data_IF_976677790231
#
_entry.id   IF_976677790231
#
_cell.length_a   1.000
_cell.length_b   1.000
_cell.length_c   1.000
_cell.angle_alpha   90.00
_cell.angle_beta   90.00
_cell.angle_gamma   90.00
#
_symmetry.space_group_name_H-M   'P 1'
#
loop_
_entity.id
_entity.type
_entity.pdbx_description
1 polymer ?
#
# COMPACT_ATOMS: atom_id res chain seq x y z
N UNK A 1 16.46 -2.86 -8.45
CA UNK A 1 15.92 -3.82 -8.35
C UNK A 1 15.97 -4.45 -6.96
N UNK A 2 16.87 -5.09 -7.03
CA UNK A 2 17.36 -6.34 -5.04
C UNK A 2 16.87 -5.73 -4.09
N UNK A 3 17.01 -4.51 -3.64
CA UNK A 3 16.73 -3.59 -2.44
C UNK A 3 15.19 -3.77 -2.42
N UNK A 4 14.56 -3.37 -3.39
CA UNK A 4 13.21 -2.88 -3.32
C UNK A 4 12.23 -4.06 -3.21
N UNK A 5 12.62 -5.01 -3.80
CA UNK A 5 11.58 -6.01 -4.00
C UNK A 5 11.51 -6.35 -2.73
N UNK A 6 12.54 -7.10 -1.80
CA UNK A 6 12.41 -7.45 -0.45
C UNK A 6 11.41 -6.23 0.51
N UNK A 7 11.74 -5.12 0.08
CA UNK A 7 11.17 -4.28 0.85
C UNK A 7 9.51 -4.07 0.62
N UNK A 8 9.37 -4.41 -0.42
CA UNK A 8 8.07 -4.53 -1.02
C UNK A 8 7.31 -5.42 -0.68
N UNK A 9 7.84 -6.59 -0.41
CA UNK A 9 7.23 -7.99 -0.08
C UNK A 9 7.08 -7.61 1.70
N UNK A 10 7.79 -7.43 2.35
CA UNK A 10 7.70 -6.92 3.57
C UNK A 10 6.76 -6.10 3.94
N UNK A 11 6.53 -4.35 3.28
CA UNK A 11 5.76 -4.31 3.34
C UNK A 11 3.97 -4.53 2.92
N UNK A 12 3.82 -5.66 1.72
CA UNK A 12 3.04 -6.18 1.71
C UNK A 12 2.43 -7.44 3.11
N UNK A 13 3.18 -7.85 3.54
CA UNK A 13 3.00 -8.81 4.73
C UNK A 13 2.49 -7.79 6.05
N UNK A 14 3.09 -6.26 5.88
CA UNK A 14 3.03 -5.45 7.34
C UNK A 14 1.53 -5.17 6.89
N UNK A 15 0.74 -4.54 5.66
CA UNK A 15 -0.13 -4.13 5.18
C UNK A 15 -1.18 -5.07 5.13
N UNK A 16 -1.09 -6.38 5.13
CA UNK A 16 -2.13 -7.89 5.25
C UNK A 16 -2.42 -8.25 6.19
N UNK A 17 -1.34 -7.96 7.24
CA UNK A 17 -1.51 -8.07 8.94
C UNK A 17 -2.48 -6.86 9.54
N UNK A 18 -1.20 -6.12 9.65
CA UNK A 18 -1.91 -4.47 10.69
C UNK A 18 -2.84 -3.85 9.74
N UNK A 19 -2.56 -3.25 8.54
CA UNK A 19 -3.46 -3.06 7.99
C UNK A 19 -5.10 -3.40 7.55
N UNK A 20 -5.13 -5.07 7.44
CA UNK A 20 -6.24 -5.14 7.84
C UNK A 20 -6.57 -5.59 9.25
N UNK A 21 -5.99 -5.82 9.78
CA UNK A 21 -6.18 -5.88 11.46
C UNK A 21 -7.31 -4.40 11.71
N UNK A 22 -6.57 -3.59 11.78
CA UNK A 22 -6.50 -1.89 12.09
C UNK A 22 -8.55 -1.54 11.56
N UNK A 23 -8.37 -2.26 9.90
CA UNK A 23 -9.79 -1.74 9.21
C UNK A 23 -10.57 -2.72 9.54
N UNK A 24 -10.64 -4.09 10.47
CA UNK A 24 -11.51 -4.88 10.52
C UNK A 24 -11.72 -4.94 11.84
N UNK A 25 -10.94 -4.01 12.71
CA UNK A 25 -11.14 -3.93 14.54
C UNK A 25 -11.69 -2.80 14.58
N UNK A 26 -12.26 -1.52 13.92
CA UNK A 26 -13.27 -0.83 13.65
C UNK A 26 -14.93 -1.42 14.14
N UNK A 27 -14.76 -2.34 13.54
CA UNK A 27 -16.22 -3.07 13.57
C UNK A 27 -16.35 -4.06 14.29
N UNK A 28 -16.07 -5.07 14.56
CA UNK A 28 -16.12 -6.60 15.13
C UNK A 28 -15.18 -6.88 16.26
N UNK A 29 -14.25 -5.89 16.85
CA UNK A 29 -13.54 -5.97 18.06
C UNK A 29 -11.98 -6.77 17.54
N UNK A 30 -11.51 -6.97 18.53
CA UNK A 30 -10.01 -7.79 18.69
C UNK A 30 -10.02 -8.82 17.60
N UNK A 31 -10.79 -9.79 18.39
CA UNK A 31 -10.88 -11.36 17.70
C UNK A 31 -11.43 -10.99 16.47
N UNK A 32 -12.51 -10.73 15.87
CA UNK A 32 -13.01 -10.55 14.35
C UNK A 32 -12.13 -10.42 13.87
N UNK A 33 -11.11 -8.63 14.20
CA UNK A 33 -10.16 -8.62 13.28
C UNK A 33 -8.92 -9.99 13.24
N UNK A 34 -8.56 -10.29 14.06
CA UNK A 34 -7.50 -11.05 14.27
C UNK A 34 -7.75 -12.36 13.34
N UNK A 35 -9.15 -12.90 13.10
CA UNK A 35 -9.65 -13.91 12.16
C UNK A 35 -9.97 -13.39 10.88
N UNK A 36 -9.82 -12.61 10.38
CA UNK A 36 -10.28 -12.00 9.19
C UNK A 36 -8.79 -11.50 8.71
N UNK A 37 -7.80 -11.12 9.49
CA UNK A 37 -6.16 -11.36 9.17
C UNK A 37 -5.79 -12.74 8.90
N UNK A 38 -6.06 -14.11 9.42
CA UNK A 38 -6.25 -15.42 9.34
C UNK A 38 -6.89 -15.83 8.44
N UNK A 39 -7.64 -15.46 7.98
CA UNK A 39 -8.81 -16.03 6.67
C UNK A 39 -8.33 -14.96 5.26
N UNK A 40 -7.24 -14.42 5.08
CA UNK A 40 -6.57 -13.43 4.04
C UNK A 40 -5.65 -13.95 3.18
N UNK A 41 -6.16 -14.38 2.07
CA UNK A 41 -5.17 -15.53 1.13
C UNK A 41 -3.81 -15.08 1.18
N UNK A 42 -3.56 -13.17 0.88
CA UNK A 42 -2.38 -13.09 0.54
C UNK A 42 -1.34 -13.04 1.23
N UNK A 43 -1.60 -13.46 2.88
CA UNK A 43 -0.48 -13.46 3.87
C UNK A 43 -0.13 -14.99 3.58
N UNK A 44 -0.81 -16.15 3.04
CA UNK A 44 -0.48 -17.28 3.00
C UNK A 44 0.13 -17.48 1.77
N UNK A 45 -0.02 -16.68 0.64
CA UNK A 45 1.00 -17.20 -0.28
C UNK A 45 2.41 -17.02 -0.72
N UNK A 46 2.75 -15.82 0.35
CA UNK A 46 4.00 -15.88 0.20
C UNK A 46 5.07 -17.39 1.04
N UNK A 47 4.24 -18.61 1.57
CA UNK A 47 4.46 -19.65 1.66
C UNK A 47 5.13 -20.45 0.99
N UNK A 48 3.93 -21.26 -0.12
CA UNK A 48 4.18 -21.75 -1.46
C UNK A 48 5.38 -20.77 -2.53
N UNK A 49 4.96 -19.07 -2.18
CA UNK A 49 6.42 -18.62 -3.72
C UNK A 49 7.73 -18.79 -2.61
N UNK A 50 8.07 -18.86 -1.84
CA UNK A 50 9.02 -19.12 -0.84
C UNK A 50 9.79 -20.37 -1.23
N UNK A 51 8.35 -21.27 -0.93
CA UNK A 51 9.08 -22.57 -0.90
C UNK A 51 9.50 -23.37 -2.51
N UNK A 52 8.27 -22.92 -3.23
CA UNK A 52 8.86 -22.80 -4.92
C UNK A 52 10.18 -21.95 -5.18
N UNK A 53 10.55 -21.19 -4.50
CA UNK A 53 12.20 -20.54 -4.97
C UNK A 53 12.93 -21.55 -4.13
N UNK A 54 12.94 -21.70 -3.34
CA UNK A 54 14.42 -23.07 -2.64
C UNK A 54 13.91 -24.15 -3.16
N UNK A 55 13.36 -24.43 -3.39
CA UNK A 55 12.85 -26.06 -4.07
C UNK A 55 13.06 -25.97 -5.85
N UNK A 56 13.58 -24.29 -6.18
CA UNK A 56 13.67 -24.62 -7.67
C UNK A 56 13.03 -25.09 -8.15
N UNK A 57 11.73 -25.04 -7.91
CA UNK A 57 10.37 -25.63 -8.61
C UNK A 57 9.69 -24.14 -9.99
N UNK A 58 10.29 -24.66 -11.45
CA UNK A 58 9.76 -24.07 -12.23
C UNK A 58 8.29 -24.19 -12.46
N UNK A 59 7.98 -23.27 -12.36
CA UNK A 59 6.29 -22.97 -12.72
C UNK A 59 6.07 -23.25 -14.62
N UNK A 60 5.41 -23.74 -15.06
CA UNK A 60 5.36 -24.16 -16.53
C UNK A 60 4.79 -22.20 -16.94
N UNK A 61 5.76 -22.11 -17.88
CA UNK A 61 5.41 -20.58 -18.84
C UNK A 61 3.95 -20.74 -18.69
N UNK A 62 3.27 -21.01 -19.49
CA UNK A 62 1.63 -20.85 -19.69
C UNK A 62 0.71 -20.80 -18.47
N UNK A 63 1.55 -21.18 -17.28
CA UNK A 63 0.97 -20.89 -15.87
C UNK A 63 1.28 -19.72 -15.21
N UNK A 64 2.55 -19.46 -15.08
CA UNK A 64 2.88 -18.22 -15.05
C UNK A 64 2.47 -16.90 -15.88
N UNK A 65 2.34 -16.68 -16.84
CA UNK A 65 1.30 -15.87 -17.79
C UNK A 65 -0.02 -15.94 -17.22
N UNK A 66 -0.61 -16.91 -17.31
CA UNK A 66 -2.06 -16.96 -16.82
C UNK A 66 -2.11 -16.12 -15.81
N UNK A 67 -1.35 -16.59 -14.71
CA UNK A 67 -1.23 -15.88 -12.99
C UNK A 67 -0.51 -14.66 -13.06
N UNK A 68 0.50 -13.78 -14.51
CA UNK A 68 0.56 -12.58 -14.48
C UNK A 68 -0.30 -11.81 -15.07
N UNK A 69 -1.20 -12.21 -15.76
CA UNK A 69 -2.18 -11.67 -16.38
C UNK A 69 -3.43 -11.11 -15.10
N UNK A 70 -3.73 -11.96 -14.55
CA UNK A 70 -4.36 -12.07 -13.55
C UNK A 70 -3.98 -10.93 -12.67
N UNK A 71 -2.99 -11.09 -12.41
CA UNK A 71 -2.27 -10.20 -11.40
C UNK A 71 -2.13 -8.46 -12.16
N UNK A 72 -1.76 -9.03 -13.25
CA UNK A 72 -1.32 -7.62 -14.20
C UNK A 72 -3.63 -6.30 -14.40
N UNK A 73 -4.34 -7.35 -14.63
CA UNK A 73 -5.64 -6.74 -14.37
C UNK A 73 -6.20 -6.48 -13.05
N UNK A 74 -5.18 -6.75 -11.71
CA UNK A 74 -6.03 -6.50 -10.55
C UNK A 74 -5.80 -4.68 -10.02
N UNK A 75 -4.74 -4.23 -11.03
CA UNK A 75 -4.73 -2.99 -10.38
C UNK A 75 -5.64 -1.87 -11.09
N UNK A 76 -5.99 -2.15 -12.37
CA UNK A 76 -7.01 -1.51 -13.02
C UNK A 76 -8.12 -1.84 -12.61
N UNK A 77 -8.49 -2.72 -11.83
CA UNK A 77 -9.59 -2.98 -11.39
C UNK A 77 -10.01 -2.53 -10.05
N UNK A 78 -8.66 -1.94 -9.15
CA UNK A 78 -8.95 -1.60 -7.88
C UNK A 78 -8.99 -0.21 -8.24
N UNK A 79 -8.59 0.34 -9.61
CA UNK A 79 -8.50 2.26 -10.03
C UNK A 79 -10.09 2.16 -9.75
N UNK A 80 -11.12 1.47 -11.26
CA UNK A 80 -12.16 1.38 -11.18
C UNK A 80 -13.19 1.34 -10.25
N UNK A 81 -12.64 0.76 -9.29
CA UNK A 81 -13.71 0.50 -7.78
C UNK A 81 -13.12 1.67 -7.17
N UNK A 82 -12.05 2.30 -6.87
CA UNK A 82 -11.73 3.60 -6.42
C UNK A 82 -12.48 4.96 -7.07
N UNK A 83 -12.89 5.25 -8.15
CA UNK A 83 -13.14 5.75 -9.19
C UNK A 83 -14.46 6.16 -8.83
N UNK A 84 -15.51 4.48 -8.74
CA UNK A 84 -16.65 4.43 -8.18
C UNK A 84 -16.94 4.77 -6.73
N UNK A 85 -16.01 5.28 -6.14
CA UNK A 85 -16.35 5.38 -4.39
C UNK A 85 -16.11 7.11 -4.72
N UNK A 86 -14.98 7.28 -5.50
CA UNK A 86 -15.39 8.83 -5.69
C UNK A 86 -16.77 9.76 -6.45
N UNK A 87 -17.56 8.79 -7.26
CA UNK A 87 -18.32 9.46 -7.99
C UNK A 87 -19.47 9.21 -7.26
N UNK A 88 -19.36 9.06 -6.08
CA UNK A 88 -20.64 8.94 -5.08
C UNK A 88 -20.19 9.93 -3.94
N UNK A 89 -19.09 10.63 -3.98
CA UNK A 89 -18.20 11.74 -3.17
C UNK A 89 -18.91 13.23 -3.18
N UNK A 90 -19.74 13.87 -2.84
CA UNK A 90 -19.54 15.29 -2.37
C UNK A 90 -18.73 16.22 -2.10
N UNK A 91 -17.93 16.75 -3.35
CA UNK A 91 -16.76 17.44 -2.75
C UNK A 91 -17.05 18.54 -1.56
N UNK A 92 -18.62 18.92 -1.64
CA UNK A 92 -18.47 19.88 -0.56
C UNK A 92 -19.00 19.06 0.77
N UNK A 93 -19.01 18.15 1.09
CA UNK A 93 -18.84 17.01 2.01
C UNK A 93 -17.94 16.79 2.57
N UNK A 94 -16.72 16.85 1.46
CA UNK A 94 -15.44 16.45 1.90
C UNK A 94 -14.90 16.78 3.43
N UNK A 95 -13.74 15.97 4.03
CA UNK A 95 -13.38 16.39 5.72
C UNK A 95 -12.11 16.74 5.27
N UNK A 96 -12.03 17.86 4.38
CA UNK A 96 -10.49 18.93 3.40
C UNK A 96 -9.63 18.77 5.02
N UNK A 97 -10.55 19.08 6.31
CA UNK A 97 -8.97 19.05 7.41
C UNK A 97 -8.42 17.33 7.49
N UNK A 98 -9.39 16.54 7.66
CA UNK A 98 -8.61 14.93 7.74
C UNK A 98 -7.66 15.07 6.47
N UNK A 99 -8.09 14.96 5.14
CA UNK A 99 -7.29 14.81 3.96
C UNK A 99 -6.28 15.43 3.82
N UNK A 100 -5.84 16.94 4.31
CA UNK A 100 -4.78 17.74 4.12
C UNK A 100 -3.81 17.13 5.30
N UNK A 101 -4.41 16.85 6.56
CA UNK A 101 -3.37 16.35 7.75
C UNK A 101 -2.70 14.95 6.83
N UNK A 102 -3.59 14.03 6.32
CA UNK A 102 -3.51 12.77 5.77
C UNK A 102 -2.23 12.88 4.43
N UNK A 103 -2.87 13.72 3.69
CA UNK A 103 -1.78 14.49 2.75
C UNK A 103 -0.02 14.87 3.20
N UNK A 104 0.19 15.71 4.09
CA UNK A 104 1.20 16.01 4.59
C UNK A 104 1.94 15.20 5.58
N UNK A 105 1.20 14.60 5.87
CA UNK A 105 1.77 13.53 7.00
C UNK A 105 2.30 12.13 6.33
N UNK A 106 1.57 11.44 4.95
CA UNK A 106 2.11 11.14 3.82
C UNK A 106 3.43 11.66 3.31
N UNK A 107 3.01 12.37 2.57
CA UNK A 107 4.26 12.96 1.50
C UNK A 107 5.25 14.02 1.96
N UNK A 108 5.27 14.18 3.29
CA UNK A 108 6.49 14.89 4.12
C UNK A 108 6.67 14.17 4.99
N UNK A 109 5.82 14.12 6.20
CA UNK A 109 6.13 13.77 7.54
C UNK A 109 7.07 11.74 7.63
N UNK A 110 6.35 11.33 6.33
CA UNK A 110 6.96 9.83 6.35
C UNK A 110 8.07 9.92 5.46
N UNK A 111 8.96 10.69 4.50
CA UNK A 111 9.77 10.52 4.30
C UNK A 111 11.08 11.33 4.88
N UNK A 112 10.58 12.20 5.77
CA UNK A 112 11.19 12.98 6.53
C UNK A 112 11.94 12.18 7.91
N UNK A 113 10.96 10.52 8.41
CA UNK A 113 11.17 10.02 9.65
C UNK A 113 11.74 9.20 8.83
N UNK A 114 11.84 8.70 7.48
CA UNK A 114 12.43 7.94 6.73
C UNK A 114 13.78 7.94 6.46
N UNK A 115 14.13 9.25 6.26
CA UNK A 115 15.40 10.17 5.91
C UNK A 115 15.95 9.70 7.67
N UNK A 116 15.59 10.61 8.43
CA UNK A 116 15.66 10.16 10.41
C UNK A 116 16.15 9.26 10.76
N UNK A 117 15.44 7.71 10.14
CA UNK A 117 15.44 6.60 10.70
C UNK A 117 17.09 6.03 9.90
N UNK A 118 17.10 6.43 9.03
CA UNK A 118 18.01 5.67 8.03
C UNK A 118 19.67 6.58 8.71
N UNK A 119 19.39 7.60 8.95
CA UNK A 119 20.89 8.29 9.89
C UNK A 119 21.23 7.95 10.74
N UNK A 120 20.99 6.41 11.28
CA UNK A 120 21.18 6.07 13.04
C UNK A 120 21.63 4.43 12.04
N UNK A 121 21.47 3.93 11.14
CA UNK A 121 22.29 2.77 10.53
C UNK A 121 23.27 2.79 9.78
N UNK A 122 24.20 2.19 9.59
CA UNK A 122 25.05 2.15 8.53
C UNK A 122 24.92 1.92 7.34
N UNK A 123 23.56 2.46 6.82
CA UNK A 123 23.23 1.72 5.31
C UNK A 123 24.02 2.68 3.99
N UNK A 124 23.60 1.71 2.76
CA UNK A 124 24.25 2.26 1.26
C UNK A 124 23.51 3.45 1.40
N UNK A 125 23.87 4.72 0.65
CA UNK A 125 22.76 5.58 0.02
C UNK A 125 22.23 5.14 -1.01
N UNK A 126 22.82 3.96 -1.83
CA UNK A 126 21.20 3.51 -2.48
C UNK A 126 20.33 3.15 -1.47
N UNK A 127 20.29 2.29 -0.63
CA UNK A 127 19.33 1.58 0.24
C UNK A 127 18.50 2.97 0.94
N UNK A 128 19.29 3.95 1.31
CA UNK A 128 18.39 4.71 1.93
C UNK A 128 17.75 5.81 0.92
N UNK A 129 18.25 6.29 -0.06
CA UNK A 129 17.19 6.36 -1.40
C UNK A 129 15.81 5.93 -1.33
N UNK A 130 16.01 4.46 -1.24
CA UNK A 130 14.73 3.77 -1.54
C UNK A 130 13.91 3.39 -0.85
N UNK A 131 14.55 3.37 0.12
CA UNK A 131 13.62 3.44 1.65
C UNK A 131 12.97 4.60 1.44
N UNK A 132 13.46 5.95 1.34
CA UNK A 132 12.86 7.68 1.31
C UNK A 132 11.81 7.91 0.42
N UNK A 133 12.17 7.12 -0.90
CA UNK A 133 11.31 7.23 -1.95
C UNK A 133 9.73 6.16 -1.65
N UNK A 134 10.18 5.59 -1.09
CA UNK A 134 9.06 3.86 -0.62
C UNK A 134 8.29 5.12 0.20
N UNK A 135 9.10 5.95 1.05
CA UNK A 135 7.99 6.27 1.98
C UNK A 135 7.56 7.57 1.70
N UNK A 136 8.02 8.13 0.62
CA UNK A 136 7.61 9.01 0.11
C UNK A 136 5.53 9.02 -0.82
N UNK A 137 6.07 7.42 -1.28
CA UNK A 137 4.66 6.78 -2.25
C UNK A 137 3.55 7.43 -1.85
N UNK A 138 2.35 7.52 -2.53
CA UNK A 138 1.35 8.33 -2.37
C UNK A 138 0.21 7.50 -1.57
N UNK A 139 -0.99 7.28 -0.82
CA UNK A 139 -1.45 6.00 -0.43
C UNK A 139 -2.01 4.91 -1.30
N UNK A 140 -1.78 3.99 -0.98
CA UNK A 140 -1.79 2.32 -1.37
C UNK A 140 -2.90 2.55 -2.21
N UNK A 141 -3.72 2.06 -3.38
CA UNK A 141 -4.89 1.04 -3.89
C UNK A 141 -5.65 0.73 -2.94
N UNK A 142 -5.15 -0.35 -2.07
CA UNK A 142 -5.54 -1.39 -1.44
C UNK A 142 -5.84 -1.17 -0.04
N UNK A 143 -5.65 0.25 0.38
CA UNK A 143 -6.17 0.70 1.78
C UNK A 143 -7.51 0.95 1.36
N UNK A 144 -7.67 1.55 -0.09
CA UNK A 144 -9.26 1.64 -0.06
C UNK A 144 -10.43 1.00 -0.46
N UNK A 145 -9.33 -0.72 -1.48
CA UNK A 145 -9.96 -1.80 -1.13
C UNK A 145 -10.56 -2.06 0.41
N UNK A 146 -9.49 -2.00 0.80
CA UNK A 146 -9.70 -2.36 2.54
C UNK A 146 -11.07 -1.52 3.05
N UNK A 147 -10.52 -0.72 3.25
CA UNK A 147 -11.90 0.49 3.40
C UNK A 147 -13.36 0.30 3.11
N UNK A 148 -13.98 -0.40 1.50
CA UNK A 148 -14.54 -0.88 1.04
C UNK A 148 -15.33 -2.33 1.82
N UNK A 149 -14.32 -3.03 1.73
CA UNK A 149 -14.21 -4.22 2.30
C UNK A 149 -15.09 -4.44 3.57
N UNK A 150 -14.42 -3.62 4.32
CA UNK A 150 -14.56 -3.40 6.19
C UNK A 150 -15.49 -2.04 6.36
N UNK A 151 -15.87 -1.27 5.20
CA UNK A 151 -16.62 -0.23 5.61
C UNK A 151 -16.07 0.75 6.42
N UNK A 152 -14.87 0.95 6.38
CA UNK A 152 -13.85 1.99 7.39
C UNK A 152 -13.53 3.31 6.49
N UNK A 153 -15.09 3.79 6.44
CA UNK A 153 -15.43 5.26 5.63
C UNK A 153 -14.86 5.34 4.48
N UNK A 154 -15.37 4.32 3.57
CA UNK A 154 -14.83 4.07 2.19
C UNK A 154 -14.35 5.34 1.67
N UNK A 155 -15.58 6.24 1.44
CA UNK A 155 -15.44 7.59 0.60
C UNK A 155 -14.38 8.54 0.81
N UNK A 156 -13.88 8.37 2.51
CA UNK A 156 -12.77 9.46 2.94
C UNK A 156 -11.78 8.86 2.55
N UNK A 157 -11.23 7.85 2.67
CA UNK A 157 -9.97 6.85 2.39
C UNK A 157 -9.88 6.87 0.82
N UNK A 158 -11.24 6.88 0.10
CA UNK A 158 -10.35 6.79 -1.20
C UNK A 158 -10.32 8.41 -1.60
N UNK A 159 -11.06 9.02 -1.34
CA UNK A 159 -10.48 10.58 -1.30
C UNK A 159 -9.11 10.67 -0.37
N UNK A 160 -8.83 10.24 0.45
CA UNK A 160 -7.30 10.41 0.49
C UNK A 160 -6.18 10.19 0.18
N UNK A 161 -6.42 8.84 -1.11
CA UNK A 161 -5.69 7.97 -1.86
C UNK A 161 -5.78 8.95 -3.04
N UNK A 162 -6.58 9.57 -3.81
CA UNK A 162 -7.11 10.43 -4.63
C UNK A 162 -6.01 11.75 -4.56
N UNK A 163 -6.10 12.73 -3.79
CA UNK A 163 -5.38 13.61 -3.59
C UNK A 163 -4.34 13.45 -3.06
N UNK A 164 -3.65 12.27 -2.42
CA UNK A 164 -2.20 11.89 -2.22
C UNK A 164 -1.75 11.21 -3.87
N UNK A 165 -2.36 10.82 -4.65
CA UNK A 165 -2.04 10.25 -5.76
C UNK A 165 -1.16 11.61 -6.21
N UNK A 166 -2.55 12.67 -6.63
CA UNK A 166 -2.55 14.03 -7.26
C UNK A 166 -1.06 15.10 -7.40
N UNK A 167 -0.96 14.73 -5.38
CA UNK A 167 -0.30 16.05 -5.23
C UNK A 167 1.55 14.99 -5.37
N UNK A 168 1.16 13.67 -4.97
CA UNK A 168 2.65 13.20 -5.39
C UNK A 168 3.79 13.40 -6.40
N UNK A 169 2.50 13.41 -7.69
CA UNK A 169 3.03 13.72 -8.61
C UNK A 169 4.29 15.06 -8.96
N UNK A 170 4.00 15.97 -8.01
CA UNK A 170 4.52 17.20 -7.90
C UNK A 170 5.79 17.01 -7.11
N UNK A 171 5.12 16.30 -4.96
CA UNK A 171 6.19 15.63 -4.37
C UNK A 171 6.91 14.87 -4.98
N UNK A 172 6.88 14.00 -5.88
CA UNK A 172 8.41 13.01 -6.10
C UNK A 172 8.97 13.69 -6.44
N UNK A 173 8.48 14.76 -7.92
CA UNK A 173 9.23 15.18 -8.83
C UNK A 173 10.51 15.92 -8.24
N UNK A 174 9.84 16.54 -7.31
CA UNK A 174 10.81 17.35 -5.77
C UNK A 174 12.04 16.68 -5.51
N UNK A 175 11.45 15.67 -4.62
CA UNK A 175 11.98 14.57 -3.84
C UNK A 175 13.20 14.23 -4.28
N UNK A 176 12.98 13.56 -6.15
CA UNK A 176 14.01 13.10 -6.90
C UNK A 176 15.06 14.19 -7.21
N UNK A 177 14.81 15.20 -7.29
CA UNK A 177 15.79 16.23 -7.38
C UNK A 177 16.64 16.53 -6.33
N UNK A 178 16.09 16.29 -5.12
CA UNK A 178 16.69 16.44 -3.73
C UNK A 178 18.01 15.61 -3.40
N UNK A 179 17.35 14.45 -3.70
CA UNK A 179 18.27 13.24 -3.33
C UNK A 179 19.23 12.72 -4.31
#
# INVERSE_FOLDING_TARGET
MAYALPLMVFHAILMGVVGIYIAANGRGGAKTALQTVLKQPMNYAIIPAILLQELHIRIPGNFMESIQMISNTSIPLIMIILGMQLANVEVRRMNWGGISLVTVVRLIVSPLIAYAVCLFFPISTLLTNVIIVMAAMPSAANTTLYAIQFNAKPQFVSSCTLITTLASMVTLAVLLNVL
#
